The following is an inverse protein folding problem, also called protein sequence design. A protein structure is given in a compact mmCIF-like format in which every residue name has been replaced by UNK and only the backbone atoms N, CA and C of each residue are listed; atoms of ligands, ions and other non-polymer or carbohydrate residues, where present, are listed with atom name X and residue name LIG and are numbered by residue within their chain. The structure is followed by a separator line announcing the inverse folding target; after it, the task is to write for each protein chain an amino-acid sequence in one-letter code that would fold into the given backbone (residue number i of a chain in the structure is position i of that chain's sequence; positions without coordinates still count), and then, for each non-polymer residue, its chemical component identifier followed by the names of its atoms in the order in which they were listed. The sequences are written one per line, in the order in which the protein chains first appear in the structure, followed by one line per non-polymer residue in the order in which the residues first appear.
data_IF_717653404682
#
_entry.id   IF_717653404682
#
_cell.length_a   1.000
_cell.length_b   1.000
_cell.length_c   1.000
_cell.angle_alpha   90.00
_cell.angle_beta   90.00
_cell.angle_gamma   90.00
#
_symmetry.space_group_name_H-M   'P 1'
#
loop_
_entity.id
_entity.type
_entity.pdbx_description
1 polymer ?
#
# COMPACT_ATOMS: atom_id res chain seq x y z
N UNK A 1 2.19 10.10 13.09
CA UNK A 1 1.16 10.66 12.25
C UNK A 1 -0.04 9.48 12.35
N UNK A 2 -1.49 9.63 13.12
CA UNK A 2 -2.30 8.82 13.07
C UNK A 2 -2.90 7.91 11.96
N UNK A 3 -2.92 7.17 11.35
CA UNK A 3 -3.43 6.68 10.58
C UNK A 3 -4.77 5.75 11.07
N UNK A 4 -5.65 6.49 10.32
CA UNK A 4 -7.14 5.95 10.53
C UNK A 4 -7.45 4.77 9.93
N UNK A 5 -8.07 3.64 10.91
CA UNK A 5 -8.48 2.56 10.04
C UNK A 5 -9.01 2.55 9.07
N UNK A 6 -8.63 1.23 8.17
CA UNK A 6 -9.31 1.37 6.24
C UNK A 6 -10.82 1.97 6.39
N UNK A 7 -11.89 1.75 7.28
CA UNK A 7 -13.19 1.78 7.47
C UNK A 7 -13.28 3.45 8.22
N UNK A 8 -12.00 4.10 8.39
CA UNK A 8 -12.75 5.35 8.72
C UNK A 8 -11.77 6.39 8.04
N UNK A 9 -11.01 5.81 6.68
CA UNK A 9 -10.24 6.54 5.84
C UNK A 9 -11.61 7.09 4.85
N UNK A 10 -11.56 8.33 4.34
CA UNK A 10 -12.40 8.94 3.37
C UNK A 10 -12.34 8.23 2.29
N UNK A 11 -10.59 8.02 1.76
CA UNK A 11 -10.27 7.36 0.45
C UNK A 11 -10.80 5.99 0.02
N UNK A 12 -10.75 5.20 1.20
CA UNK A 12 -11.06 3.84 1.09
C UNK A 12 -12.30 3.83 1.77
N UNK A 13 -13.42 4.19 1.83
CA UNK A 13 -14.72 3.95 2.08
C UNK A 13 -15.72 4.23 1.61
N UNK A 14 -15.62 4.55 -0.35
CA UNK A 14 -16.62 4.28 -1.21
C UNK A 14 -17.42 3.34 -1.16
N UNK A 15 -18.72 3.33 -1.91
CA UNK A 15 -19.25 2.35 -1.47
C UNK A 15 -19.06 1.06 -2.93
N UNK A 16 -19.32 0.13 -2.82
CA UNK A 16 -18.65 -1.19 -3.54
C UNK A 16 -19.86 -2.33 -3.53
N UNK A 17 -20.75 -2.84 -4.86
CA UNK A 17 -21.24 -4.03 -4.66
C UNK A 17 -21.19 -4.94 -5.53
N UNK A 18 -20.78 -5.89 -4.75
CA UNK A 18 -20.45 -7.14 -6.32
C UNK A 18 -20.88 -8.62 -5.87
N UNK A 19 -21.57 -9.56 -6.40
CA UNK A 19 -22.06 -10.73 -5.91
C UNK A 19 -21.40 -11.22 -5.07
N UNK A 20 -20.65 -10.89 -4.66
CA UNK A 20 -20.02 -11.75 -3.17
C UNK A 20 -19.61 -10.88 -1.95
N UNK A 21 -19.31 -9.42 -2.15
CA UNK A 21 -19.21 -8.22 -1.00
C UNK A 21 -19.81 -7.35 -1.07
N UNK A 22 -20.17 -7.26 -0.06
CA UNK A 22 -21.41 -5.18 -0.44
C UNK A 22 -20.84 -4.55 0.66
N UNK A 23 -20.28 -3.25 0.49
CA UNK A 23 -20.01 -2.19 1.36
C UNK A 23 -20.71 -1.36 1.13
N UNK A 24 -21.56 -0.28 1.96
CA UNK A 24 -22.83 0.34 1.72
C UNK A 24 -22.56 0.93 3.29
N UNK A 25 -21.87 1.34 3.83
CA UNK A 25 -21.74 2.14 4.97
C UNK A 25 -20.74 3.15 4.96
N UNK A 26 -20.57 4.32 3.91
CA UNK A 26 -19.90 5.37 3.62
C UNK A 26 -19.79 6.39 4.79
N UNK A 27 -18.81 6.94 4.80
CA UNK A 27 -18.42 8.10 5.98
C UNK A 27 -19.24 9.81 5.04
N UNK A 28 -19.82 10.37 6.02
CA UNK A 28 -20.52 12.16 5.04
C UNK A 28 -19.62 12.56 4.43
N UNK A 29 -18.07 12.42 4.57
CA UNK A 29 -17.25 13.40 3.70
C UNK A 29 -17.18 12.62 2.63
N UNK A 30 -17.46 10.90 2.18
CA UNK A 30 -17.16 10.35 1.64
C UNK A 30 -18.77 10.14 0.73
N UNK A 31 -19.67 10.39 1.04
CA UNK A 31 -21.05 10.26 0.05
C UNK A 31 -20.84 11.72 0.24
N UNK A 32 -19.97 13.13 0.37
CA UNK A 32 -20.10 14.33 -0.62
C UNK A 32 -19.28 14.15 -1.61
N UNK A 33 -18.17 13.69 -1.67
CA UNK A 33 -17.41 13.40 -2.77
C UNK A 33 -17.64 12.44 -3.68
N UNK A 34 -18.86 11.47 -3.28
CA UNK A 34 -19.06 10.97 -4.20
C UNK A 34 -20.22 11.58 -4.95
N UNK A 35 -21.18 12.26 -4.13
CA UNK A 35 -21.88 12.84 -4.72
C UNK A 35 -21.37 13.92 -6.23
N UNK A 36 -20.23 14.60 -5.58
CA UNK A 36 -19.30 15.74 -6.72
C UNK A 36 -19.22 14.54 -7.76
N UNK A 37 -18.53 13.57 -7.67
CA UNK A 37 -18.18 12.49 -8.78
C UNK A 37 -19.29 12.68 -9.76
N UNK A 38 -20.45 11.98 -8.99
CA UNK A 38 -21.74 11.19 -9.90
C UNK A 38 -22.19 12.23 -10.76
N UNK A 39 -22.22 13.83 -10.16
CA UNK A 39 -22.72 15.30 -10.81
C UNK A 39 -21.55 15.56 -11.59
N UNK A 40 -20.39 15.92 -11.35
CA UNK A 40 -19.90 16.61 -12.67
C UNK A 40 -19.05 15.58 -13.37
N UNK A 41 -18.81 14.34 -12.72
CA UNK A 41 -17.46 13.46 -14.10
C UNK A 41 -16.37 14.08 -14.64
N UNK A 42 -15.49 14.48 -13.39
CA UNK A 42 -14.34 14.88 -14.02
C UNK A 42 -13.85 14.17 -15.00
N UNK A 43 -12.96 14.83 -16.04
CA UNK A 43 -12.51 14.18 -17.38
C UNK A 43 -10.91 13.73 -16.62
N UNK A 44 -10.50 14.91 -15.78
CA UNK A 44 -9.28 13.99 -14.86
C UNK A 44 -9.76 14.21 -13.15
N UNK A 45 -9.19 13.07 -12.55
CA UNK A 45 -9.55 12.67 -11.07
C UNK A 45 -8.15 12.99 -10.77
N UNK A 46 -7.45 13.63 -9.86
CA UNK A 46 -6.19 14.04 -9.03
C UNK A 46 -6.55 13.19 -7.55
N UNK A 47 -5.77 12.39 -6.91
CA UNK A 47 -6.67 12.05 -5.28
C UNK A 47 -4.69 12.16 -4.84
N UNK A 48 -4.42 12.81 -3.99
CA UNK A 48 -3.32 13.41 -3.44
C UNK A 48 -3.12 12.26 -2.59
N UNK A 49 -1.76 11.44 -2.55
CA UNK A 49 -1.87 10.52 -1.00
C UNK A 49 -0.38 11.07 -0.70
N UNK A 50 -0.17 10.62 0.01
CA UNK A 50 1.16 10.60 0.76
C UNK A 50 1.63 9.13 1.55
N UNK A 51 2.58 8.97 1.17
CA UNK A 51 3.58 7.90 1.61
C UNK A 51 4.90 8.22 3.15
N UNK A 52 5.10 7.61 4.04
CA UNK A 52 5.95 8.20 4.90
C UNK A 52 7.21 8.17 4.18
N UNK A 53 7.86 6.89 4.13
CA UNK A 53 9.17 6.51 3.51
C UNK A 53 8.90 6.12 1.83
N UNK A 54 9.34 6.66 1.00
CA UNK A 54 9.54 5.85 -0.16
C UNK A 54 10.00 6.91 -1.57
N UNK A 55 10.11 6.77 -2.79
CA UNK A 55 10.66 7.78 -3.43
C UNK A 55 9.03 7.97 -4.37
N UNK A 56 8.36 9.14 -4.98
CA UNK A 56 7.03 9.35 -5.17
C UNK A 56 6.93 8.26 -6.87
N UNK A 57 5.79 8.18 -6.56
CA UNK A 57 5.11 7.03 -7.54
C UNK A 57 3.97 7.55 -7.59
N UNK A 58 3.43 6.73 -8.81
CA UNK A 58 2.10 7.15 -9.57
C UNK A 58 1.57 5.82 -10.00
N UNK A 59 0.15 6.18 -9.72
CA UNK A 59 -1.10 5.21 -9.98
C UNK A 59 -1.88 5.38 -11.16
N UNK A 60 -2.50 5.09 -12.63
CA UNK A 60 -3.03 5.94 -13.18
C UNK A 60 -3.78 4.61 -14.28
N UNK A 61 -5.08 5.07 -14.17
CA UNK A 61 -5.69 4.60 -14.58
C UNK A 61 -6.14 3.65 -16.15
N UNK A 62 -4.73 4.11 -17.23
CA UNK A 62 -4.26 3.78 -18.35
C UNK A 62 -3.07 4.08 -18.37
N UNK A 63 -2.14 3.04 -19.47
CA UNK A 63 -1.33 3.12 -19.67
C UNK A 63 -0.80 4.07 -20.52
N UNK A 64 -0.28 5.46 -19.88
CA UNK A 64 -0.57 7.15 -20.77
C UNK A 64 1.54 7.02 -21.29
N UNK A 65 1.73 6.27 -21.55
CA UNK A 65 3.02 6.18 -22.09
C UNK A 65 3.92 7.51 -22.35
N UNK A 66 3.14 8.54 -23.49
CA UNK A 66 3.49 9.46 -23.84
C UNK A 66 3.57 10.45 -22.85
N UNK A 67 3.10 10.64 -21.53
CA UNK A 67 3.14 11.31 -20.29
C UNK A 67 4.23 11.36 -19.73
N UNK A 68 4.68 10.35 -19.52
CA UNK A 68 5.37 9.12 -18.58
C UNK A 68 6.77 10.06 -18.03
N UNK A 69 7.47 10.01 -19.76
CA UNK A 69 8.92 10.86 -19.84
C UNK A 69 8.63 12.69 -19.49
N UNK A 70 7.69 13.26 -19.71
CA UNK A 70 6.82 14.69 -18.97
C UNK A 70 7.39 14.75 -17.39
N UNK A 71 6.64 13.15 -16.89
CA UNK A 71 6.30 13.30 -15.57
C UNK A 71 7.37 12.91 -14.65
N UNK A 72 8.42 12.07 -15.37
CA UNK A 72 10.01 11.78 -14.93
C UNK A 72 10.90 12.78 -14.77
N UNK A 73 10.83 13.61 -15.82
CA UNK A 73 11.30 15.01 -16.47
C UNK A 73 10.92 16.19 -15.12
N UNK A 74 9.87 15.58 -14.63
CA UNK A 74 9.22 17.16 -13.97
C UNK A 74 9.75 16.75 -12.54
N UNK A 75 9.70 15.35 -12.05
CA UNK A 75 10.14 14.81 -10.85
C UNK A 75 11.71 14.80 -10.69
N UNK A 76 12.33 14.62 -11.49
CA UNK A 76 13.49 14.93 -11.82
C UNK A 76 13.76 16.90 -11.15
N UNK A 77 13.53 17.45 -11.44
CA UNK A 77 13.27 18.94 -11.21
C UNK A 77 13.19 19.10 -10.09
N UNK A 78 12.43 18.08 -9.06
CA UNK A 78 11.83 18.79 -7.86
C UNK A 78 12.77 17.88 -6.89
N UNK A 79 13.94 17.41 -6.97
CA UNK A 79 15.25 16.57 -6.20
C UNK A 79 14.39 15.60 -5.26
N UNK A 80 12.98 14.83 -5.54
CA UNK A 80 12.06 14.15 -5.17
C UNK A 80 12.83 12.89 -6.27
N UNK A 81 13.29 11.60 -5.32
CA UNK A 81 13.58 10.31 -6.37
C UNK A 81 12.20 9.68 -6.52
N UNK A 82 11.95 9.34 -7.94
CA UNK A 82 11.22 8.65 -8.22
C UNK A 82 11.14 7.22 -7.88
N UNK A 83 10.34 6.29 -7.32
CA UNK A 83 10.57 4.90 -6.53
C UNK A 83 10.76 3.75 -7.88
N UNK A 84 11.79 4.06 -8.19
CA UNK A 84 11.93 2.59 -9.44
C UNK A 84 12.03 1.60 -9.12
N UNK A 85 12.54 1.08 -8.26
CA UNK A 85 12.91 -0.12 -7.69
C UNK A 85 11.07 -0.27 -6.81
N UNK A 86 10.34 -1.54 -7.54
CA UNK A 86 9.43 -2.26 -7.30
C UNK A 86 8.86 -2.16 -5.53
N UNK A 87 8.45 -1.33 -4.79
CA UNK A 87 7.82 -1.70 -3.71
C UNK A 87 7.33 -3.02 -3.45
N UNK A 88 7.13 -3.63 -2.16
CA UNK A 88 6.74 -4.93 -1.61
C UNK A 88 5.63 -5.25 -2.00
N UNK A 89 4.39 -4.50 -2.17
CA UNK A 89 3.06 -4.59 -2.12
C UNK A 89 2.90 -4.05 -3.94
N UNK A 90 3.68 -4.18 -4.82
CA UNK A 90 2.97 -3.96 -5.90
C UNK A 90 3.50 -5.06 -6.79
N UNK A 91 2.70 -5.80 -7.67
CA UNK A 91 2.69 -7.22 -8.55
C UNK A 91 3.05 -6.41 -9.78
N UNK A 92 3.91 -7.45 -10.11
CA UNK A 92 4.48 -7.22 -12.09
C UNK A 92 3.41 -7.07 -12.53
N UNK A 93 2.30 -7.51 -12.72
CA UNK A 93 0.86 -6.94 -13.37
C UNK A 93 0.33 -6.06 -13.21
N UNK A 94 1.14 -4.81 -12.25
CA UNK A 94 0.32 -3.83 -11.89
C UNK A 94 1.77 -2.69 -12.66
N UNK A 95 2.21 -3.11 -13.35
CA UNK A 95 3.64 -2.11 -13.71
C UNK A 95 3.20 -1.87 -14.79
N UNK A 96 3.40 -0.49 -15.16
CA UNK A 96 3.52 -0.08 -16.26
C UNK A 96 4.72 0.39 -16.65
N UNK A 97 5.55 0.90 -15.84
CA UNK A 97 7.21 1.54 -15.70
C UNK A 97 7.32 0.90 -14.30
N UNK A 98 8.77 1.40 -14.27
CA UNK A 98 9.49 1.48 -12.91
C UNK A 98 8.92 3.11 -12.55
N UNK A 99 8.33 3.21 -11.71
CA UNK A 99 7.29 4.21 -10.89
C UNK A 99 5.93 4.79 -11.46
N UNK A 100 5.61 4.09 -12.35
CA UNK A 100 4.64 4.17 -12.88
C UNK A 100 3.81 2.64 -13.05
N UNK A 101 2.44 3.03 -12.53
CA UNK A 101 1.39 1.73 -12.03
C UNK A 101 -0.12 1.85 -12.55
N UNK A 102 -0.72 0.88 -12.37
CA UNK A 102 -1.96 0.68 -12.94
C UNK A 102 -2.81 1.13 -11.57
N UNK A 103 -3.53 1.64 -11.75
CA UNK A 103 -5.13 1.83 -10.05
C UNK A 103 -5.52 0.16 -10.40
N UNK A 104 -5.25 -0.14 -9.27
CA UNK A 104 -5.79 -1.90 -8.99
C UNK A 104 -6.98 -1.65 -8.18
N UNK A 105 -8.61 -1.81 -8.75
CA UNK A 105 -9.69 -1.48 -7.76
C UNK A 105 -10.16 -2.63 -6.95
N UNK A 106 -10.27 -1.92 -5.64
CA UNK A 106 -11.23 -3.12 -4.89
C UNK A 106 -11.79 -4.29 -5.43
N UNK A 107 -12.42 -3.95 -6.38
CA UNK A 107 -13.49 -4.69 -7.00
C UNK A 107 -12.59 -5.89 -7.94
N UNK A 108 -11.52 -5.46 -8.38
CA UNK A 108 -10.44 -6.27 -9.19
C UNK A 108 -9.81 -6.89 -8.12
N UNK A 109 -9.49 -6.59 -6.59
CA UNK A 109 -8.75 -7.21 -5.79
C UNK A 109 -9.90 -8.40 -5.17
N UNK A 110 -11.21 -8.15 -4.99
CA UNK A 110 -12.03 -9.10 -4.70
C UNK A 110 -12.20 -10.53 -5.44
N UNK A 111 -12.29 -9.91 -7.01
CA UNK A 111 -12.12 -10.81 -7.99
C UNK A 111 -11.31 -11.50 -7.74
N UNK A 112 -9.87 -11.15 -8.03
CA UNK A 112 -8.85 -12.15 -7.99
C UNK A 112 -9.08 -13.02 -6.79
N UNK A 113 -8.75 -12.43 -5.74
CA UNK A 113 -9.18 -13.27 -4.53
C UNK A 113 -9.93 -14.53 -4.58
N UNK A 114 -11.09 -14.48 -4.87
CA UNK A 114 -12.08 -15.11 -4.85
C UNK A 114 -11.80 -16.68 -6.03
N UNK A 115 -11.44 -15.84 -7.03
CA UNK A 115 -10.57 -17.30 -8.18
C UNK A 115 -9.64 -18.00 -7.26
N UNK A 116 -8.45 -17.46 -6.62
CA UNK A 116 -7.59 -18.03 -5.71
C UNK A 116 -8.00 -18.69 -4.42
N UNK A 117 -9.22 -18.52 -4.14
CA UNK A 117 -9.78 -19.61 -3.11
C UNK A 117 -10.01 -18.30 -1.65
N UNK A 118 -9.07 -17.19 -1.82
CA UNK A 118 -9.06 -16.53 -0.40
C UNK A 118 -9.95 -16.08 -0.20
N UNK A 119 -10.08 -15.57 1.34
CA UNK A 119 -11.56 -15.63 1.93
C UNK A 119 -11.28 -14.39 2.25
N UNK A 120 -12.00 -13.45 1.56
CA UNK A 120 -12.79 -12.29 1.48
C UNK A 120 -14.11 -11.66 2.85
N UNK A 121 -14.07 -12.71 3.62
CA UNK A 121 -14.97 -12.44 4.55
C UNK A 121 -14.70 -11.27 5.85
N UNK A 122 -13.21 -11.26 5.71
CA UNK A 122 -12.31 -10.20 6.71
C UNK A 122 -12.25 -9.19 6.43
N UNK A 123 -12.79 -8.83 4.85
CA UNK A 123 -12.83 -7.19 3.97
C UNK A 123 -13.74 -6.42 4.64
N UNK A 124 -12.95 -5.27 5.23
CA UNK A 124 -14.42 -4.36 5.68
C UNK A 124 -13.42 -2.47 5.12
N UNK A 125 -13.43 -2.68 4.11
CA UNK A 125 -13.20 -1.63 3.26
C UNK A 125 -13.90 -1.42 2.15
N UNK A 126 -14.43 -0.16 1.33
CA UNK A 126 -15.34 -0.29 0.61
C UNK A 126 -13.89 -0.07 -0.58
N UNK A 127 -14.82 0.80 -1.37
CA UNK A 127 -13.73 1.30 -3.04
C UNK A 127 -12.94 2.24 -2.74
N UNK A 128 -11.74 2.06 -3.07
CA UNK A 128 -11.14 3.69 -3.11
C UNK A 128 -11.65 5.04 -3.86
N UNK A 129 -11.27 6.19 -3.74
CA UNK A 129 -11.84 7.17 -4.30
C UNK A 129 -11.73 7.33 -6.01
N UNK A 130 -10.55 6.99 -6.30
CA UNK A 130 -10.54 6.83 -7.83
C UNK A 130 -10.82 5.62 -8.53
N UNK A 131 -10.76 4.63 -7.50
CA UNK A 131 -11.49 3.19 -8.44
C UNK A 131 -13.42 3.27 -8.29
N UNK A 132 -14.01 4.13 -7.56
CA UNK A 132 -15.36 4.67 -7.62
C UNK A 132 -15.62 5.44 -9.09
N UNK A 133 -14.40 6.43 -8.97
CA UNK A 133 -14.28 7.52 -10.10
C UNK A 133 -14.44 6.75 -11.11
N UNK A 134 -13.42 5.90 -11.51
CA UNK A 134 -13.38 4.99 -13.21
C UNK A 134 -14.90 4.07 -13.29
N UNK A 135 -15.84 3.75 -12.07
CA UNK A 135 -16.44 3.09 -12.53
C UNK A 135 -18.05 4.46 -12.74
N UNK A 136 -17.76 5.43 -12.24
CA UNK A 136 -18.86 6.32 -12.82
C UNK A 136 -18.60 7.11 -14.46
N UNK A 137 -17.22 7.20 -14.79
CA UNK A 137 -16.84 7.56 -15.31
C UNK A 137 -15.54 6.67 -16.36
N UNK A 138 -16.13 5.62 -16.97
CA UNK A 138 -14.86 4.74 -17.28
C UNK A 138 -13.67 5.66 -18.78
N UNK A 139 -14.34 6.57 -19.02
CA UNK A 139 -13.27 7.07 -20.47
C UNK A 139 -12.38 8.26 -19.52
N UNK A 140 -12.70 8.02 -18.62
CA UNK A 140 -12.00 9.40 -17.47
C UNK A 140 -10.72 9.39 -17.35
N UNK A 141 -9.77 10.17 -16.82
CA UNK A 141 -8.13 10.13 -16.26
C UNK A 141 -8.11 10.09 -15.22
N UNK A 142 -8.12 8.68 -14.41
CA UNK A 142 -7.58 8.79 -12.78
C UNK A 142 -6.02 9.13 -12.34
N UNK A 143 -5.81 9.36 -11.53
CA UNK A 143 -3.95 9.85 -11.10
C UNK A 143 -3.78 9.71 -9.67
N UNK A 144 -3.04 9.02 -8.99
CA UNK A 144 -2.77 8.86 -7.71
C UNK A 144 -1.24 8.77 -7.68
N UNK A 145 -1.24 10.40 -7.42
CA UNK A 145 0.69 10.72 -6.86
C UNK A 145 0.59 9.91 -5.29
N UNK A 146 1.74 9.47 -4.82
CA UNK A 146 2.01 9.14 -3.63
C UNK A 146 3.31 9.64 -3.40
N UNK A 147 3.50 10.70 -2.88
CA UNK A 147 4.28 11.40 -2.25
C UNK A 147 5.17 11.20 -0.76
N UNK A 148 5.96 11.42 -1.24
CA UNK A 148 7.23 11.02 0.21
C UNK A 148 7.07 12.02 1.05
N UNK A 149 6.63 12.06 2.44
CA UNK A 149 6.92 12.71 3.42
C UNK A 149 8.78 12.62 3.68
N UNK A 150 9.44 11.71 3.74
CA UNK A 150 10.60 11.29 3.25
C UNK A 150 11.32 10.68 2.57
N UNK A 151 12.19 10.85 2.48
CA UNK A 151 12.70 10.08 0.97
C UNK A 151 14.43 10.29 0.79
N UNK A 152 15.72 9.01 0.57
CA UNK A 152 16.81 8.93 0.35
C UNK A 152 17.00 8.74 -1.37
N UNK A 153 18.05 9.73 -1.54
CA UNK A 153 18.34 10.02 -2.72
C UNK A 153 18.57 8.19 -3.39
N UNK A 154 19.13 7.13 -2.40
CA UNK A 154 19.30 6.05 -2.51
C UNK A 154 18.36 5.58 -3.22
N UNK A 155 17.17 6.04 -3.59
CA UNK A 155 15.58 5.25 -4.14
C UNK A 155 15.75 5.95 -5.21
N UNK A 156 16.45 6.20 -6.03
CA UNK A 156 16.77 6.39 -7.27
C UNK A 156 17.95 5.51 -7.86
N UNK A 157 18.87 4.97 -7.49
CA UNK A 157 20.05 4.09 -7.61
C UNK A 157 19.52 2.77 -8.51
N UNK A 158 19.66 2.86 -9.43
CA UNK A 158 19.96 1.79 -11.02
C UNK A 158 20.84 0.76 -10.86
N UNK A 159 21.83 1.68 -9.90
CA UNK A 159 23.14 0.23 -10.32
C UNK A 159 22.66 -1.01 -9.55
N UNK A 160 22.81 -2.13 -10.41
CA UNK A 160 22.98 -3.48 -10.33
C UNK A 160 23.47 -3.80 -9.26
N UNK A 161 22.88 -4.16 -7.98
CA UNK A 161 23.69 -4.98 -6.24
C UNK A 161 24.12 -5.77 -6.78
N UNK A 162 24.35 -6.60 -5.03
CA UNK A 162 24.71 -7.80 -5.24
C UNK A 162 24.16 -8.93 -4.77
N UNK A 163 22.96 -8.45 -4.40
CA UNK A 163 21.62 -9.43 -3.99
C UNK A 163 20.73 -9.51 -5.12
N UNK A 164 20.07 -10.78 -5.55
CA UNK A 164 18.83 -11.15 -6.30
C UNK A 164 17.64 -10.35 -5.70
N UNK A 165 16.94 -10.34 -6.51
CA UNK A 165 15.52 -9.34 -6.32
C UNK A 165 14.62 -10.56 -4.87
N UNK A 166 14.97 -11.76 -5.36
CA UNK A 166 14.80 -12.77 -4.39
C UNK A 166 15.39 -13.11 -3.14
N UNK A 167 16.27 -12.58 -3.10
CA UNK A 167 16.61 -12.88 -1.76
C UNK A 167 17.18 -11.20 -1.13
N UNK A 168 16.83 -9.89 -2.09
CA UNK A 168 16.04 -8.71 -1.17
C UNK A 168 14.57 -9.10 -0.57
N UNK A 169 13.72 -9.58 -1.73
CA UNK A 169 12.19 -9.73 -0.72
C UNK A 169 12.07 -10.79 0.03
N UNK A 170 12.88 -11.89 0.66
CA UNK A 170 13.11 -12.66 1.66
C UNK A 170 13.58 -12.04 3.05
N UNK A 171 14.56 -11.00 2.69
CA UNK A 171 14.86 -10.20 3.60
C UNK A 171 13.48 -8.87 4.15
N UNK A 172 13.45 -8.45 3.15
CA UNK A 172 12.30 -7.87 3.59
C UNK A 172 11.25 -8.27 4.57
N UNK A 173 11.00 -9.64 4.37
CA UNK A 173 9.75 -10.16 5.02
C UNK A 173 10.59 -10.98 6.32
N UNK A 174 11.81 -10.76 6.58
CA UNK A 174 12.23 -11.44 7.76
C UNK A 174 12.35 -10.77 8.22
N UNK A 175 12.70 -8.93 8.14
CA UNK A 175 12.80 -7.88 8.87
C UNK A 175 11.18 -7.94 9.58
N UNK A 176 10.18 -7.81 8.96
CA UNK A 176 8.84 -7.99 9.38
C UNK A 176 8.47 -9.00 9.76
N UNK A 177 8.56 -10.28 10.05
CA UNK A 177 8.34 -11.47 11.03
C UNK A 177 9.37 -10.81 12.19
N UNK A 178 10.67 -10.41 11.89
CA UNK A 178 11.19 -10.17 13.56
C UNK A 178 10.49 -8.67 14.26
N UNK A 179 9.77 -7.80 13.68
CA UNK A 179 9.10 -7.24 14.20
C UNK A 179 8.03 -7.97 15.47
N UNK A 180 7.61 -9.00 14.60
CA UNK A 180 6.02 -9.35 15.18
C UNK A 180 6.60 -10.82 15.74
N UNK A 181 8.19 -11.01 15.73
CA UNK A 181 8.04 -11.72 17.22
C UNK A 181 8.49 -11.17 18.23
N UNK A 182 9.17 -9.96 18.27
CA UNK A 182 9.16 -8.81 19.45
C UNK A 182 7.55 -8.44 19.99
N UNK A 183 6.47 -7.92 19.26
CA UNK A 183 4.82 -7.31 19.49
C UNK A 183 4.64 -8.57 19.75
N UNK A 184 3.88 -9.80 19.63
CA UNK A 184 3.37 -10.83 19.91
C UNK A 184 3.22 -11.35 20.68
N UNK A 185 4.94 -11.51 21.67
CA UNK A 185 4.39 -12.25 23.05
C UNK A 185 3.92 -11.59 24.08
N UNK A 186 4.19 -9.98 24.13
CA UNK A 186 3.70 -8.70 24.29
C UNK A 186 1.85 -8.65 24.48
N UNK A 187 1.44 -8.26 23.43
CA UNK A 187 0.24 -8.50 22.72
C UNK A 187 -0.70 -9.31 23.51
N UNK A 188 -0.36 -10.66 22.78
CA UNK A 188 -0.53 -12.05 23.66
C UNK A 188 -1.09 -11.93 25.02
N UNK A 189 0.11 -11.80 26.03
CA UNK A 189 0.13 -11.72 27.05
C UNK A 189 -0.64 -10.64 28.05
N UNK A 190 -0.96 -9.07 27.28
CA UNK A 190 -1.08 -7.67 27.81
C UNK A 190 -2.65 -7.19 27.21
N UNK A 191 -2.78 -7.81 25.81
CA UNK A 191 -4.17 -7.33 25.23
C UNK A 191 -5.50 -7.08 25.74
N UNK A 192 -5.60 -7.76 26.70
CA UNK A 192 -7.17 -7.41 27.76
C UNK A 192 -6.75 -6.52 28.64
N UNK A 193 -5.79 -5.80 28.75
CA UNK A 193 -5.28 -4.54 29.12
C UNK A 193 -5.13 -3.31 28.82
N UNK A 194 -5.09 -3.41 27.53
CA UNK A 194 -4.83 -2.02 26.69
C UNK A 194 -6.21 -1.74 26.87
N UNK A 195 -5.90 -0.41 26.12
CA UNK A 195 -6.98 0.61 25.67
C UNK A 195 -7.32 0.19 24.07
N UNK A 196 -8.68 -0.76 24.59
CA UNK A 196 -8.91 -0.52 22.90
C UNK A 196 -9.65 0.65 22.30
N UNK A 197 -9.75 1.68 22.82
CA UNK A 197 -10.29 2.77 22.72
C UNK A 197 -9.04 3.74 21.59
N UNK A 198 -7.59 2.87 22.09
CA UNK A 198 -6.60 3.92 21.87
C UNK A 198 -6.73 3.87 20.13
N UNK A 199 -6.08 4.67 19.46
CA UNK A 199 -6.03 4.34 18.10
C UNK A 199 -5.04 3.41 17.40
N UNK A 200 -4.16 3.58 18.51
CA UNK A 200 -3.31 2.23 17.72
C UNK A 200 -3.75 0.67 17.91
N UNK A 201 -4.41 0.73 18.90
CA UNK A 201 -4.75 -0.54 19.22
C UNK A 201 -5.51 -1.53 17.72
N UNK A 202 -6.31 -0.70 17.20
CA UNK A 202 -6.80 -1.50 15.94
C UNK A 202 -5.68 -1.87 14.98
N UNK A 203 -4.98 -1.14 14.70
CA UNK A 203 -3.76 -1.65 13.92
C UNK A 203 -2.77 -2.29 13.82
N UNK A 204 -2.55 -2.15 15.62
CA UNK A 204 -1.51 -3.28 15.72
C UNK A 204 -2.58 -4.81 16.05
N UNK A 205 -3.86 -5.23 16.14
CA UNK A 205 -4.54 -5.97 16.31
C UNK A 205 -4.46 -6.58 14.87
N UNK A 206 -4.57 -5.77 13.44
CA UNK A 206 -4.97 -6.21 12.81
C UNK A 206 -3.46 -7.47 12.29
N UNK A 207 -2.16 -6.11 12.09
CA UNK A 207 -1.08 -6.81 12.20
C UNK A 207 -1.17 -8.18 12.32
N UNK A 208 -1.21 -8.15 13.96
CA UNK A 208 -0.99 -9.54 14.83
C UNK A 208 -1.65 -10.39 14.05
N UNK A 209 -3.00 -10.33 13.75
CA UNK A 209 -4.10 -11.28 13.29
C UNK A 209 -3.18 -11.81 11.90
N UNK A 210 -3.13 -10.88 10.85
CA UNK A 210 -2.77 -11.16 9.54
C UNK A 210 -1.57 -11.32 8.82
N UNK A 211 -0.78 -10.64 9.73
CA UNK A 211 0.45 -10.19 8.44
C UNK A 211 1.97 -11.35 8.79
N UNK A 212 1.61 -12.53 9.91
CA UNK A 212 2.50 -13.55 10.24
C UNK A 212 2.19 -14.70 9.19
N UNK A 213 1.01 -15.02 8.75
CA UNK A 213 0.40 -15.68 7.96
C UNK A 213 0.56 -15.34 6.57
N UNK A 214 0.07 -14.08 5.98
CA UNK A 214 0.58 -13.63 4.99
C UNK A 214 2.27 -13.27 4.59
N UNK A 215 2.98 -12.75 5.15
CA UNK A 215 4.78 -12.93 4.82
C UNK A 215 4.89 -14.04 5.11
N UNK A 216 4.65 -15.42 5.54
CA UNK A 216 4.84 -16.89 5.36
C UNK A 216 4.76 -16.88 4.18
N UNK A 217 3.53 -16.96 3.69
CA UNK A 217 2.87 -17.52 2.25
C UNK A 217 3.67 -16.61 0.88
N UNK A 218 3.75 -15.19 1.65
CA UNK A 218 4.70 -14.12 0.19
C UNK A 218 5.89 -15.22 0.05
N UNK A 219 6.07 -15.34 0.85
CA UNK A 219 7.94 -16.15 1.58
C UNK A 219 8.20 -17.33 0.65
N UNK A 220 6.75 -18.14 0.57
CA UNK A 220 6.86 -19.51 0.38
C UNK A 220 6.54 -19.42 -1.41
N UNK A 221 5.73 -18.47 -2.16
CA UNK A 221 5.57 -18.22 -3.12
C UNK A 221 7.08 -17.54 -4.32
N UNK A 222 7.49 -16.60 -2.72
CA UNK A 222 9.25 -16.23 -3.63
C UNK A 222 10.03 -16.95 -3.96
N UNK A 223 9.92 -17.80 -2.33
CA UNK A 223 11.00 -18.78 -2.79
C UNK A 223 11.18 -19.66 -4.08
N UNK A 224 9.88 -20.08 -4.51
CA UNK A 224 9.55 -20.84 -5.57
C UNK A 224 9.41 -20.28 -6.90
N UNK A 225 9.47 -19.22 -7.28
CA UNK A 225 8.76 -18.04 -7.94
C UNK A 225 9.96 -16.68 -8.19
N UNK A 226 10.25 -16.40 -6.99
CA UNK A 226 11.03 -15.00 -6.78
C UNK A 226 12.44 -14.91 -7.69
N UNK A 227 12.64 -14.00 -9.00
CA UNK A 227 13.61 -13.91 -10.10
C UNK A 227 14.92 -13.62 -9.30
N UNK A 228 15.72 -14.36 -9.64
CA UNK A 228 17.27 -14.50 -9.77
C UNK A 228 17.81 -13.55 -10.15
N UNK A 229 17.60 -12.52 -10.99
CA UNK A 229 17.86 -11.65 -11.30
C UNK A 229 18.41 -10.54 -10.30
N UNK A 230 19.69 -9.82 -10.21
CA UNK A 230 20.66 -9.38 -9.36
C UNK A 230 19.68 -7.98 -9.05
N UNK A 231 19.10 -7.58 -8.34
CA UNK A 231 18.32 -6.10 -7.96
C UNK A 231 19.18 -5.03 -8.16
N UNK A 232 18.57 -3.94 -8.08
CA UNK A 232 19.21 -2.86 -8.35
C UNK A 232 19.67 -2.23 -6.73
N UNK A 233 20.46 -1.46 -7.03
CA UNK A 233 20.27 -0.69 -5.17
C UNK A 233 19.34 0.33 -4.88
N UNK A 234 18.10 0.51 -5.52
CA UNK A 234 17.48 0.95 -5.25
C UNK A 234 16.09 0.03 -4.90
N UNK A 235 16.06 -1.26 -5.40
CA UNK A 235 15.18 -2.19 -4.46
C UNK A 235 15.51 -2.72 -3.18
N UNK A 236 17.34 -2.86 -3.35
CA UNK A 236 17.62 -3.26 -2.21
C UNK A 236 17.34 -2.56 -1.02
N UNK A 237 17.84 -0.84 -1.13
CA UNK A 237 17.38 -0.34 -0.16
C UNK A 237 15.79 0.34 0.09
N UNK A 238 15.34 -0.36 -0.68
CA UNK A 238 13.59 -0.02 -0.51
C UNK A 238 13.20 -1.31 0.43
N UNK A 239 13.75 -2.58 0.30
CA UNK A 239 13.34 -3.79 0.72
C UNK A 239 14.40 -3.98 2.14
N UNK A 240 15.13 -3.48 2.72
CA UNK A 240 15.80 -3.21 3.64
C UNK A 240 16.21 -2.49 4.59
N UNK A 241 16.02 -0.98 4.18
CA UNK A 241 16.03 0.27 4.89
C UNK A 241 15.00 0.67 4.79
N UNK A 242 13.77 0.95 3.65
CA UNK A 242 12.45 1.63 3.83
C UNK A 242 12.08 0.22 4.97
N UNK A 243 11.59 -0.52 5.12
CA UNK A 243 10.75 -1.55 5.65
C UNK A 243 11.38 -1.29 7.34
N UNK A 244 13.28 -1.47 7.40
CA UNK A 244 13.00 -0.99 9.25
C UNK A 244 12.44 -0.07 9.46
N UNK A 245 12.93 0.90 8.96
CA UNK A 245 11.95 2.13 9.46
C UNK A 245 10.56 2.10 9.22
N UNK A 246 9.61 1.28 8.33
CA UNK A 246 8.42 1.11 9.04
C UNK A 246 7.91 0.40 9.83
N UNK A 247 8.67 -0.94 10.51
CA UNK A 247 8.79 -1.65 11.43
C UNK A 247 9.30 -0.81 13.24
N UNK A 248 10.36 0.16 12.37
CA UNK A 248 10.10 1.54 13.34
C UNK A 248 8.75 2.31 14.14
N UNK A 249 8.31 2.43 12.70
CA UNK A 249 6.83 2.94 13.38
C UNK A 249 5.74 2.19 13.78
N UNK A 250 5.87 0.80 13.44
CA UNK A 250 5.14 -0.36 14.02
C UNK A 250 5.32 -0.50 15.82
N UNK A 251 6.61 -0.69 15.45
CA UNK A 251 6.97 -0.45 17.17
C UNK A 251 6.48 0.39 18.14
N UNK A 252 6.68 2.09 17.91
CA UNK A 252 6.56 3.16 17.91
C UNK A 252 4.86 3.29 18.68
N UNK A 253 4.20 2.97 17.76
CA UNK A 253 2.89 2.87 17.41
C UNK A 253 2.30 1.80 19.00
N UNK A 254 3.26 0.76 18.81
CA UNK A 254 2.95 -0.20 19.52
C UNK A 254 3.44 0.12 21.48
N UNK A 255 4.31 0.88 21.17
CA UNK A 255 4.99 1.36 22.81
C UNK A 255 3.93 2.59 22.98
N UNK A 256 3.66 3.32 22.03
CA UNK A 256 2.27 4.38 22.44
C UNK A 256 1.48 3.36 23.17
N UNK A 257 0.57 2.99 22.61
CA UNK A 257 -0.29 2.18 23.15
C UNK A 257 -0.18 1.27 24.56
N UNK A 258 1.14 1.14 24.68
CA UNK A 258 1.56 0.21 26.19
C UNK A 258 1.55 0.72 26.84
N UNK A 259 1.81 2.31 26.64
CA UNK A 259 1.84 4.14 27.30
C UNK A 259 0.54 4.40 27.76
N UNK A 260 0.18 4.29 26.96
CA UNK A 260 -1.62 4.64 27.60
C UNK A 260 -2.70 3.85 27.85
N UNK A 261 -1.44 2.51 28.44
CA UNK A 261 -2.83 1.74 29.59
C UNK A 261 -2.66 2.42 30.76
#
# INVERSE_FOLDING_TARGET
RYHRPDKEDIDWSFPINTKNYSYTTTMNETNILRKIIDSYKPELFVTLHSIQFSGIHFYFSNNYVNLFDKIESFVEKSAIPLQKGTPFFIEDGWTYRPGFYRIYTTKEMIRDYIREGIDISTLRRGEFSAGYYLEQNPKGIALVPEMPLYYDLELNNLEIGEKTKKETFLECNRIMLETLDYIEPIWNKYREKLNNKNAHFMRIAEIIKNWRKEIKEEMKITRKEGSDALATKSEIYSNEKVVKYNSCNTLGSFHQLLNDS
#
